data_IF_318399962523
#
_entry.id   IF_318399962523
#
_cell.length_a   1.000
_cell.length_b   1.000
_cell.length_c   1.000
_cell.angle_alpha   90.00
_cell.angle_beta   90.00
_cell.angle_gamma   90.00
#
_symmetry.space_group_name_H-M   'P 1'
#
loop_
_entity.id
_entity.type
_entity.pdbx_description
1 polymer ?
#
# COMPACT_ATOMS: atom_id res chain seq x y z
N UNK A 1 22.13 10.59 -6.22
CA UNK A 1 20.79 10.44 -6.85
C UNK A 1 20.06 12.07 -7.08
N UNK A 2 19.34 12.27 -7.55
CA UNK A 2 18.22 13.49 -7.77
C UNK A 2 16.85 13.08 -7.47
N UNK A 3 16.26 14.04 -6.84
CA UNK A 3 14.50 13.52 -6.70
C UNK A 3 14.03 12.82 -7.75
N UNK A 4 14.07 13.25 -9.37
CA UNK A 4 13.27 12.69 -10.11
C UNK A 4 13.68 11.23 -9.99
N UNK A 5 14.99 10.85 -9.96
CA UNK A 5 15.35 9.49 -10.01
C UNK A 5 15.36 8.94 -8.75
N UNK A 6 14.45 9.44 -7.70
CA UNK A 6 14.34 8.48 -6.80
C UNK A 6 13.11 7.94 -7.07
N UNK A 7 12.19 9.31 -7.58
CA UNK A 7 10.42 9.29 -8.07
C UNK A 7 10.15 7.86 -8.56
N UNK A 8 11.25 8.07 -9.95
CA UNK A 8 11.49 6.60 -11.09
C UNK A 8 11.62 4.88 -10.17
N UNK A 9 13.26 5.43 -8.65
CA UNK A 9 13.09 4.26 -7.95
C UNK A 9 11.74 3.72 -7.39
N UNK A 10 11.35 5.10 -6.42
CA UNK A 10 10.08 4.25 -5.92
C UNK A 10 9.26 3.74 -6.59
N UNK A 11 8.87 4.57 -7.77
CA UNK A 11 7.47 3.48 -9.08
C UNK A 11 8.30 2.18 -8.97
N UNK A 12 9.43 1.94 -9.71
CA UNK A 12 9.93 0.59 -9.48
C UNK A 12 10.00 -0.55 -8.21
N UNK A 13 10.64 0.22 -6.85
CA UNK A 13 9.77 -0.56 -5.70
C UNK A 13 8.23 -0.85 -5.28
N UNK A 14 7.79 -0.05 -6.17
CA UNK A 14 6.30 -0.02 -6.21
C UNK A 14 5.60 -1.05 -7.14
N UNK A 15 5.93 -0.90 -8.23
CA UNK A 15 6.13 -2.48 -9.22
C UNK A 15 6.75 -3.55 -8.64
N UNK A 16 7.45 -3.81 -7.71
CA UNK A 16 7.94 -4.66 -7.04
C UNK A 16 7.22 -5.19 -5.74
N UNK A 17 6.23 -4.19 -5.76
CA UNK A 17 5.74 -4.73 -3.92
C UNK A 17 6.74 -4.03 -2.87
N UNK A 18 7.83 -3.14 -2.40
CA UNK A 18 8.35 -2.70 -2.24
C UNK A 18 8.36 -1.78 -1.24
N UNK A 19 7.62 -0.60 -1.99
CA UNK A 19 7.40 0.45 -1.35
C UNK A 19 6.35 1.64 -2.41
N UNK A 20 5.37 1.87 -1.43
CA UNK A 20 4.10 2.45 -2.01
C UNK A 20 3.68 3.78 -1.27
N UNK A 21 4.60 4.82 -1.91
CA UNK A 21 4.04 6.38 -2.14
C UNK A 21 2.76 6.85 -2.43
N UNK A 22 2.07 6.10 -3.18
CA UNK A 22 1.05 6.35 -3.86
C UNK A 22 0.28 4.88 -4.46
N UNK A 23 -1.01 4.70 -3.92
CA UNK A 23 -1.42 3.06 -3.87
C UNK A 23 -1.86 3.52 -5.46
N UNK A 24 -1.81 2.31 -6.08
CA UNK A 24 -2.71 2.43 -7.32
C UNK A 24 -2.78 1.04 -8.17
N UNK A 25 -4.06 1.33 -8.77
CA UNK A 25 -4.80 -0.45 -9.08
C UNK A 25 -5.56 0.07 -9.97
N UNK A 26 -5.82 -1.01 -11.15
CA UNK A 26 -7.20 -0.85 -12.06
C UNK A 26 -8.04 -1.64 -12.01
N UNK A 27 -9.12 -0.79 -12.28
CA UNK A 27 -10.48 -1.53 -11.51
C UNK A 27 -11.93 -0.68 -13.13
N UNK A 28 -12.84 -1.29 -12.76
CA UNK A 28 -13.79 -0.55 -13.59
C UNK A 28 -13.99 0.34 -13.16
N UNK A 29 -14.51 1.28 -14.09
CA UNK A 29 -14.82 2.48 -13.99
C UNK A 29 -16.16 2.55 -13.32
N UNK A 30 -16.30 3.72 -11.99
CA UNK A 30 -17.19 3.90 -11.64
C UNK A 30 -18.84 4.34 -12.47
N UNK A 31 -18.51 5.08 -13.39
CA UNK A 31 -19.45 5.89 -13.78
C UNK A 31 -19.48 5.12 -15.31
N UNK A 32 -18.74 4.26 -15.90
CA UNK A 32 -18.41 3.72 -17.15
C UNK A 32 -17.96 2.53 -16.44
N UNK A 33 -19.23 1.11 -16.54
CA UNK A 33 -18.95 -0.26 -15.96
C UNK A 33 -18.06 -0.95 -17.15
N UNK A 34 -18.05 -0.37 -18.34
CA UNK A 34 -17.98 -1.20 -19.31
C UNK A 34 -16.03 -0.77 -19.89
N UNK A 35 -15.71 0.29 -19.06
CA UNK A 35 -14.56 0.69 -19.37
C UNK A 35 -13.72 -0.09 -17.79
N UNK A 36 -12.26 -0.11 -17.69
CA UNK A 36 -11.24 -0.27 -17.05
C UNK A 36 -10.68 1.54 -16.68
N UNK A 37 -10.50 1.84 -15.70
CA UNK A 37 -10.00 2.98 -15.63
C UNK A 37 -8.11 2.82 -13.94
N UNK A 38 -7.59 3.13 -14.56
CA UNK A 38 -6.33 3.73 -13.32
C UNK A 38 -7.22 4.77 -12.26
N UNK A 39 -6.71 4.02 -11.04
CA UNK A 39 -6.99 4.70 -9.94
C UNK A 39 -5.46 4.98 -8.90
N UNK A 40 -5.37 6.31 -8.56
CA UNK A 40 -4.39 6.32 -7.71
C UNK A 40 -4.92 7.19 -6.20
N UNK A 41 -4.57 6.75 -5.56
CA UNK A 41 -5.19 6.22 -3.57
C UNK A 41 -4.11 6.70 -2.80
N UNK A 42 -4.38 7.35 -1.33
CA UNK A 42 -3.56 7.23 -0.70
C UNK A 42 -2.92 6.52 -0.27
N UNK A 43 -1.57 6.33 0.08
CA UNK A 43 -0.51 5.43 0.55
C UNK A 43 0.51 5.69 1.59
N UNK A 44 1.36 5.00 1.77
CA UNK A 44 3.12 5.31 2.51
C UNK A 44 3.05 5.20 3.91
N UNK A 45 2.27 5.00 4.47
CA UNK A 45 1.97 4.47 6.02
C UNK A 45 2.54 3.25 6.78
N UNK A 46 2.98 2.96 7.22
CA UNK A 46 3.46 1.67 8.07
C UNK A 46 2.25 0.85 9.07
N UNK A 47 1.73 1.97 10.01
CA UNK A 47 0.55 2.13 10.76
C UNK A 47 -0.82 1.66 9.70
N UNK A 48 -2.28 1.12 10.24
CA UNK A 48 -3.00 0.87 9.44
C UNK A 48 -3.95 1.91 8.88
N UNK A 49 -4.06 3.49 9.78
CA UNK A 49 -4.86 4.56 9.05
C UNK A 49 -4.17 5.31 9.71
N UNK A 50 -4.26 7.17 9.51
CA UNK A 50 -3.66 8.49 9.74
C UNK A 50 -4.20 8.47 11.42
N UNK A 51 -5.12 7.74 11.66
CA UNK A 51 -5.76 7.75 12.98
C UNK A 51 -4.80 7.49 13.90
N UNK A 52 -4.23 6.45 13.86
CA UNK A 52 -2.60 6.16 14.95
C UNK A 52 -1.59 7.05 15.01
N UNK A 53 -1.37 7.95 13.52
CA UNK A 53 -0.15 9.15 14.03
C UNK A 53 -0.87 10.23 14.46
N UNK A 54 -2.35 10.57 15.16
CA UNK A 54 -2.68 11.69 14.90
C UNK A 54 -3.39 11.50 16.63
N UNK A 55 -4.01 10.18 17.14
CA UNK A 55 -5.08 10.10 18.36
C UNK A 55 -3.89 9.46 19.54
N UNK A 56 -4.33 10.27 20.51
CA UNK A 56 -3.46 10.18 21.79
C UNK A 56 -3.48 8.74 22.36
N UNK A 57 -4.62 7.77 22.37
CA UNK A 57 -5.03 6.21 22.75
C UNK A 57 -4.07 5.57 21.42
N UNK A 58 -3.38 5.56 20.72
CA UNK A 58 -2.43 4.51 19.76
C UNK A 58 -1.21 5.20 19.97
N UNK A 59 -0.72 6.20 21.64
CA UNK A 59 0.78 6.57 21.46
C UNK A 59 1.52 5.44 21.99
N UNK A 60 0.75 4.24 22.55
CA UNK A 60 1.58 3.40 23.03
C UNK A 60 2.07 2.01 21.83
N UNK A 61 1.47 2.10 20.52
CA UNK A 61 1.37 1.15 19.36
C UNK A 61 2.56 2.11 18.80
N UNK A 62 2.35 3.42 18.49
CA UNK A 62 3.08 4.61 18.13
C UNK A 62 4.55 4.28 18.75
N UNK A 63 4.70 4.27 20.09
CA UNK A 63 6.12 3.78 20.62
C UNK A 63 6.64 2.60 20.65
N UNK A 64 6.05 1.43 19.95
CA UNK A 64 6.15 0.10 19.79
C UNK A 64 6.66 -0.09 18.50
N UNK A 65 6.36 0.87 17.74
CA UNK A 65 5.93 0.90 16.22
C UNK A 65 7.74 1.47 16.02
N UNK A 66 8.01 2.83 16.79
CA UNK A 66 9.47 3.03 17.07
C UNK A 66 10.41 2.22 16.96
N UNK A 67 10.33 1.54 18.03
CA UNK A 67 11.15 0.25 18.58
C UNK A 67 11.23 -0.81 17.50
N UNK A 68 10.21 -1.57 16.72
CA UNK A 68 10.26 -2.19 15.47
C UNK A 68 11.52 -1.93 14.88
N UNK A 69 10.85 -0.50 14.01
CA UNK A 69 11.93 0.10 13.24
C UNK A 69 12.96 -0.36 13.90
N UNK A 70 13.66 0.71 14.67
CA UNK A 70 14.68 0.32 15.44
C UNK A 70 15.63 -1.05 15.46
N UNK A 71 14.63 -1.78 15.84
CA UNK A 71 15.38 -3.25 15.86
C UNK A 71 15.45 -3.69 14.18
N UNK A 72 14.52 -3.63 13.53
CA UNK A 72 14.93 -3.94 12.28
C UNK A 72 16.05 -3.09 11.36
N UNK A 73 16.34 -2.31 12.00
CA UNK A 73 17.79 -1.29 11.73
C UNK A 73 19.04 -1.71 11.92
N UNK A 74 18.85 -2.18 13.41
CA UNK A 74 19.74 -2.98 13.97
C UNK A 74 20.03 -4.38 13.27
N UNK A 75 19.38 -5.47 12.89
CA UNK A 75 19.41 -6.29 11.87
C UNK A 75 19.88 -6.79 10.91
N UNK A 76 19.84 -5.22 10.50
CA UNK A 76 20.37 -4.93 9.02
C UNK A 76 21.70 -4.32 8.92
N UNK A 77 21.67 -3.51 10.24
CA UNK A 77 22.79 -2.52 9.88
C UNK A 77 22.72 -1.14 9.04
N UNK A 78 22.04 -1.42 8.28
CA UNK A 78 21.77 -0.48 7.20
C UNK A 78 21.67 1.43 7.55
N UNK A 79 21.07 1.70 8.65
CA UNK A 79 21.23 2.94 9.33
C UNK A 79 22.22 3.37 9.22
N UNK A 80 23.47 3.18 9.54
CA UNK A 80 25.09 3.21 9.85
C UNK A 80 25.16 3.98 8.06
N UNK A 81 24.78 3.67 7.09
CA UNK A 81 24.85 4.31 5.53
C UNK A 81 23.88 5.36 5.57
N UNK A 82 23.35 5.89 6.54
CA UNK A 82 22.76 7.16 6.53
C UNK A 82 23.71 8.38 7.75
N UNK A 83 24.59 7.41 8.61
CA UNK A 83 25.21 8.40 9.68
C UNK A 83 24.13 8.28 10.88
N UNK A 84 23.37 7.42 11.33
CA UNK A 84 22.25 7.47 12.33
C UNK A 84 22.93 6.41 12.99
N UNK A 85 22.09 6.22 14.14
CA UNK A 85 21.83 5.16 15.13
C UNK A 85 20.21 4.67 14.69
N UNK A 86 20.11 3.55 14.84
CA UNK A 86 18.74 2.73 14.39
C UNK A 86 17.98 3.81 15.05
N UNK A 87 17.85 4.24 16.44
CA UNK A 87 16.89 5.01 16.78
C UNK A 87 16.68 6.40 15.78
N UNK A 88 17.48 6.77 16.11
CA UNK A 88 17.20 7.85 14.87
C UNK A 88 16.92 7.80 13.56
N UNK A 89 16.89 6.19 12.99
CA UNK A 89 16.06 6.50 12.05
C UNK A 89 15.26 6.16 12.05
N UNK A 90 14.42 5.23 13.17
CA UNK A 90 12.84 4.91 13.40
C UNK A 90 12.25 6.12 13.68
N UNK A 91 12.73 7.19 14.49
CA UNK A 91 12.17 8.19 15.02
C UNK A 91 12.10 9.52 13.19
N UNK A 92 13.26 9.08 12.96
CA UNK A 92 13.24 10.24 11.55
C UNK A 92 12.07 9.28 10.93
N UNK A 93 11.89 8.32 10.42
CA UNK A 93 10.63 7.72 9.83
C UNK A 93 9.54 7.69 9.99
N UNK A 94 9.26 7.79 11.58
CA UNK A 94 8.29 7.69 12.36
C UNK A 94 7.79 9.43 11.90
N UNK A 95 8.37 10.14 12.19
CA UNK A 95 8.17 11.60 11.77
C UNK A 95 7.61 12.15 10.49
N UNK A 96 8.20 10.97 9.62
CA UNK A 96 7.90 11.45 8.11
C UNK A 96 6.71 10.76 7.95
N UNK A 97 6.49 9.84 8.03
CA UNK A 97 5.70 9.37 8.37
C UNK A 97 4.12 9.65 8.53
N UNK A 98 4.26 10.59 9.87
CA UNK A 98 3.48 11.61 10.58
C UNK A 98 3.20 12.72 9.57
N UNK A 99 3.93 13.14 9.16
CA UNK A 99 3.62 14.42 7.79
C UNK A 99 2.99 13.41 7.24
N UNK A 100 3.26 12.91 6.29
CA UNK A 100 2.54 12.13 5.20
C UNK A 100 1.31 11.71 5.52
N UNK A 101 0.72 11.20 6.51
CA UNK A 101 -0.47 10.86 7.50
C UNK A 101 -1.05 12.09 7.54
N UNK A 102 -1.00 13.36 8.04
CA UNK A 102 -1.71 14.56 7.88
C UNK A 102 -2.37 14.88 7.08
N UNK A 103 -1.83 14.60 5.27
CA UNK A 103 -2.20 14.50 4.20
C UNK A 103 -3.53 13.39 3.71
N UNK A 104 -3.72 12.71 4.75
CA UNK A 104 -4.79 11.20 4.49
C UNK A 104 -5.84 11.92 4.87
N UNK A 105 -7.16 11.28 4.01
CA UNK A 105 -8.52 11.18 4.48
C UNK A 105 -8.61 10.43 5.85
N UNK A 106 -9.48 10.44 6.58
CA UNK A 106 -9.84 9.58 7.33
C UNK A 106 -10.43 8.30 7.11
N UNK A 107 -11.18 7.62 7.78
CA UNK A 107 -11.62 6.61 7.19
C UNK A 107 -13.06 6.67 6.59
N UNK A 108 -14.11 7.65 7.70
CA UNK A 108 -15.18 8.25 7.33
C UNK A 108 -15.33 8.81 6.04
N UNK A 109 -14.33 9.87 5.63
CA UNK A 109 -14.11 10.50 4.55
C UNK A 109 -14.11 9.65 3.35
N UNK A 110 -13.25 8.80 3.49
CA UNK A 110 -13.14 7.51 2.25
C UNK A 110 -13.92 6.43 1.92
N UNK A 111 -15.11 6.81 2.98
CA UNK A 111 -16.85 5.47 2.53
C UNK A 111 -17.38 6.72 0.96
N UNK A 112 -16.87 8.19 1.33
CA UNK A 112 -17.61 8.74 0.26
C UNK A 112 -17.32 8.88 -1.64
N UNK A 113 -17.79 7.67 -1.87
CA UNK A 113 -17.63 6.85 -3.30
C UNK A 113 -17.49 8.29 -4.26
N UNK A 114 -18.29 9.46 -4.36
CA UNK A 114 -18.30 10.78 -5.01
C UNK A 114 -17.28 11.29 -5.01
N UNK A 115 -17.33 11.87 -3.62
CA UNK A 115 -16.01 12.73 -3.39
C UNK A 115 -14.69 12.14 -3.79
N UNK A 116 -14.10 9.98 -4.04
CA UNK A 116 -13.73 9.70 -4.41
C UNK A 116 -13.46 10.12 -5.78
N UNK A 117 -14.27 10.25 -6.72
CA UNK A 117 -14.06 10.26 -8.04
C UNK A 117 -13.83 11.20 -8.69
N UNK A 118 -12.68 11.65 -8.93
CA UNK A 118 -11.78 12.53 -9.22
C UNK A 118 -11.03 12.08 -10.77
N UNK A 119 -11.83 12.51 -11.82
CA UNK A 119 -11.29 11.92 -13.30
C UNK A 119 -10.34 13.31 -13.78
N UNK A 120 -8.91 13.04 -14.34
CA UNK A 120 -7.87 13.65 -14.73
C UNK A 120 -7.36 13.19 -15.80
N UNK A 121 -6.96 13.73 -17.19
CA UNK A 121 -6.05 13.26 -18.48
C UNK A 121 -4.66 12.94 -17.52
N UNK A 122 -4.39 11.59 -17.65
CA UNK A 122 -2.63 11.36 -17.36
C UNK A 122 -1.96 12.35 -17.42
N UNK A 123 -1.85 12.84 -18.96
CA UNK A 123 -0.81 13.65 -19.38
C UNK A 123 -1.50 15.31 -19.00
N UNK A 124 -2.16 15.24 -17.97
CA UNK A 124 -2.14 17.03 -17.02
C UNK A 124 -2.22 16.64 -15.74
N UNK A 125 -1.33 15.50 -15.21
CA UNK A 125 -1.46 15.24 -14.05
C UNK A 125 0.13 15.85 -13.09
N UNK A 126 1.07 16.52 -13.91
CA UNK A 126 2.00 17.29 -13.63
C UNK A 126 1.63 18.61 -13.16
N UNK A 127 0.71 19.16 -14.45
CA UNK A 127 0.24 20.32 -14.32
C UNK A 127 -0.86 20.99 -12.86
N UNK A 128 -1.84 19.67 -12.61
CA UNK A 128 -2.58 19.54 -12.28
C UNK A 128 -2.15 19.15 -10.48
N UNK A 129 -1.46 18.23 -10.49
CA UNK A 129 -0.34 18.21 -9.15
C UNK A 129 1.11 18.75 -9.21
N UNK A 130 1.46 19.94 -9.23
CA UNK A 130 2.91 19.94 -8.83
C UNK A 130 4.06 19.68 -7.94
N UNK A 131 4.92 19.17 -8.22
CA UNK A 131 5.93 19.14 -7.35
C UNK A 131 6.52 17.85 -7.20
N UNK A 132 5.32 16.91 -7.30
CA UNK A 132 6.15 15.60 -7.69
C UNK A 132 6.01 14.51 -8.80
N UNK A 133 6.92 14.51 -9.90
CA UNK A 133 6.53 13.82 -11.32
C UNK A 133 5.69 12.95 -11.22
N UNK A 134 4.79 12.43 -11.59
CA UNK A 134 3.70 11.68 -11.67
C UNK A 134 3.74 11.31 -13.01
N UNK A 135 3.84 11.75 -13.96
CA UNK A 135 4.04 11.18 -15.16
C UNK A 135 5.37 10.59 -15.55
N UNK A 136 6.71 10.70 -15.01
CA UNK A 136 7.50 10.12 -15.04
C UNK A 136 7.47 8.94 -13.65
N UNK A 137 6.79 8.82 -12.84
CA UNK A 137 6.48 7.89 -11.82
C UNK A 137 5.42 6.89 -12.50
N UNK A 138 4.42 7.00 -13.38
CA UNK A 138 4.01 6.38 -14.22
C UNK A 138 4.53 5.81 -15.02
N UNK A 139 4.80 6.81 -15.60
CA UNK A 139 5.80 5.90 -17.01
C UNK A 139 7.20 4.70 -16.24
N UNK A 140 7.91 5.27 -15.72
CA UNK A 140 8.44 4.10 -14.91
C UNK A 140 7.77 2.98 -14.24
N UNK A 141 6.63 2.64 -13.67
CA UNK A 141 5.77 1.56 -13.18
C UNK A 141 5.57 1.01 -14.25
N UNK A 142 5.64 1.81 -15.77
CA UNK A 142 5.25 1.08 -16.92
C UNK A 142 3.35 1.08 -17.35
N UNK A 143 3.10 2.19 -17.06
CA UNK A 143 1.98 2.76 -17.27
C UNK A 143 2.09 4.20 -18.32
N UNK A 144 2.17 4.24 -19.26
CA UNK A 144 2.14 5.15 -20.21
C UNK A 144 1.10 6.06 -20.06
N UNK A 145 1.41 7.56 -19.65
CA UNK A 145 0.10 8.54 -19.66
C UNK A 145 -0.48 9.21 -21.00
N UNK A 146 0.34 8.61 -21.46
CA UNK A 146 -0.27 8.69 -23.53
C UNK A 146 -1.78 7.67 -23.78
N UNK A 147 -1.01 6.12 -23.16
CA UNK A 147 -1.95 5.42 -23.40
C UNK A 147 -2.93 5.01 -22.34
N UNK A 148 -2.74 5.71 -20.79
CA UNK A 148 -4.03 5.62 -20.25
C UNK A 148 -5.21 6.20 -20.21
N UNK A 149 -4.70 7.71 -20.86
CA UNK A 149 -6.27 8.40 -20.93
C UNK A 149 -6.70 8.87 -19.70
N UNK A 150 -7.96 8.83 -19.30
CA UNK A 150 -8.15 8.95 -17.46
C UNK A 150 -7.62 8.44 -16.38
N UNK A 151 -6.97 8.86 -15.35
CA UNK A 151 -6.28 8.55 -13.96
C UNK A 151 -7.84 8.92 -13.04
N UNK A 152 -8.31 8.14 -12.45
CA UNK A 152 -9.48 8.39 -10.78
C UNK A 152 -8.16 9.06 -9.94
N UNK A 153 -8.16 10.52 -9.70
CA UNK A 153 -7.51 10.34 -8.46
C UNK A 153 -8.54 10.28 -6.83
N UNK A 154 -8.50 9.65 -6.80
CA UNK A 154 -9.02 9.46 -5.09
C UNK A 154 -8.80 10.34 -3.95
N UNK A 155 -8.13 11.31 -3.61
CA UNK A 155 -8.35 11.82 -2.67
C UNK A 155 -6.86 12.72 -2.89
N UNK A 156 -7.73 14.17 -3.84
CA UNK A 156 -6.69 14.56 -4.40
C UNK A 156 -5.69 15.59 -3.34
N UNK A 157 -6.57 16.44 -2.47
CA UNK A 157 -5.86 16.45 -1.50
C UNK A 157 -4.85 16.17 -0.40
N UNK A 158 -4.28 14.97 -0.90
CA UNK A 158 -3.53 13.68 -0.69
C UNK A 158 -2.48 14.21 -1.37
N UNK A 159 -2.31 13.95 -2.70
CA UNK A 159 -1.91 14.01 -4.02
C UNK A 159 -1.30 15.46 -4.13
N UNK A 160 -1.98 16.56 -3.82
CA UNK A 160 -1.41 17.75 -3.48
C UNK A 160 -0.32 18.08 -2.26
N UNK A 161 -0.76 17.26 -0.96
CA UNK A 161 0.14 17.00 -0.07
C UNK A 161 1.53 17.15 0.02
N UNK A 162 1.13 15.67 -0.42
CA UNK A 162 2.68 14.61 -0.86
C UNK A 162 3.13 15.66 -1.94
N UNK A 163 2.82 15.88 -3.01
CA UNK A 163 3.72 16.74 -3.87
C UNK A 163 3.99 18.01 -2.96
N UNK A 164 3.80 18.27 -2.00
CA UNK A 164 4.61 19.68 -1.01
C UNK A 164 5.59 19.16 -0.82
N UNK A 165 5.29 17.79 0.49
CA UNK A 165 6.14 16.96 1.43
C UNK A 165 7.31 16.85 0.28
N UNK A 166 6.99 16.31 -0.92
CA UNK A 166 8.75 15.87 -1.81
C UNK A 166 9.17 16.77 -1.63
N UNK A 167 8.82 18.22 -1.82
CA UNK A 167 9.62 19.50 -2.40
C UNK A 167 10.34 19.90 -1.22
N UNK A 168 9.93 19.63 0.09
CA UNK A 168 10.25 20.44 0.80
C UNK A 168 10.84 19.43 1.94
N UNK A 169 10.57 17.94 1.75
CA UNK A 169 11.58 17.08 2.90
C UNK A 169 12.91 16.81 2.19
N UNK A 170 14.10 16.56 2.65
CA UNK A 170 15.39 16.47 2.36
C UNK A 170 14.90 14.78 1.47
N UNK A 171 15.91 14.81 0.55
CA UNK A 171 15.85 13.72 0.01
C UNK A 171 16.45 12.29 0.84
N UNK A 172 17.55 12.48 1.75
CA UNK A 172 17.76 11.43 2.62
C UNK A 172 16.76 10.74 3.31
N UNK A 173 15.64 11.71 3.92
CA UNK A 173 14.58 11.35 4.87
C UNK A 173 13.66 10.21 4.01
N UNK A 174 13.44 10.55 2.57
CA UNK A 174 12.82 9.77 1.58
C UNK A 174 13.52 8.52 1.25
N UNK A 175 14.76 8.56 0.95
CA UNK A 175 15.57 7.66 0.82
C UNK A 175 15.43 6.56 2.37
N UNK A 176 15.71 6.97 3.30
CA UNK A 176 15.60 6.19 4.35
C UNK A 176 13.76 5.57 4.50
N UNK A 177 13.20 6.51 4.47
CA UNK A 177 11.76 5.67 4.07
C UNK A 177 11.51 4.75 2.92
N UNK A 178 11.81 4.71 2.14
CA UNK A 178 11.56 3.87 1.27
C UNK A 178 12.49 2.69 1.54
N UNK A 179 13.72 2.78 2.02
CA UNK A 179 14.65 1.38 2.50
C UNK A 179 13.65 0.80 3.31
N UNK A 180 13.46 1.58 4.79
CA UNK A 180 12.30 0.81 5.80
C UNK A 180 11.29 0.30 4.95
N UNK A 181 10.09 1.08 3.67
CA UNK A 181 9.15 0.23 3.37
C UNK A 181 9.81 -1.20 2.39
N UNK A 182 11.17 -1.13 1.44
CA UNK A 182 11.83 -2.43 1.57
C UNK A 182 11.98 -3.22 2.45
N UNK A 183 12.19 -3.17 3.32
CA UNK A 183 12.64 -3.93 4.87
C UNK A 183 10.81 -4.19 5.37
N UNK A 184 10.42 -3.74 5.57
CA UNK A 184 9.22 -4.17 6.10
C UNK A 184 8.59 -5.12 5.15
N UNK A 185 8.40 -4.72 3.86
CA UNK A 185 7.37 -5.77 2.99
C UNK A 185 8.42 -6.99 2.50
N UNK A 186 9.46 -7.01 3.10
CA UNK A 186 10.67 -8.65 2.87
C UNK A 186 10.61 -9.25 4.32
N UNK A 187 10.77 -8.21 5.66
CA UNK A 187 10.57 -9.07 6.72
C UNK A 187 10.12 -10.27 6.80
N UNK A 188 8.76 -10.63 6.30
CA UNK A 188 8.35 -11.68 6.48
C UNK A 188 8.70 -13.29 5.72
N UNK A 189 10.05 -12.99 4.96
CA UNK A 189 10.26 -13.50 4.08
C UNK A 189 12.19 -14.27 4.21
N UNK A 190 12.51 -12.99 5.54
CA UNK A 190 14.09 -12.61 5.85
C UNK A 190 14.37 -13.77 6.74
N UNK A 191 15.25 -14.05 7.53
CA UNK A 191 15.84 -14.73 8.42
C UNK A 191 15.08 -14.57 9.54
N UNK A 192 14.50 -15.78 10.43
CA UNK A 192 14.46 -15.85 11.49
C UNK A 192 14.49 -14.79 12.34
N UNK A 193 15.17 -14.07 12.70
CA UNK A 193 15.17 -13.06 13.58
C UNK A 193 14.37 -11.45 13.11
N UNK A 194 14.34 -11.47 11.80
CA UNK A 194 13.23 -10.37 11.27
C UNK A 194 12.00 -10.75 11.24
N UNK A 195 11.58 -12.47 10.86
CA UNK A 195 10.44 -12.90 10.90
C UNK A 195 9.61 -12.55 11.98
N UNK A 196 10.62 -13.10 13.30
CA UNK A 196 9.97 -12.93 14.87
C UNK A 196 9.43 -11.14 15.28
N UNK A 197 10.63 -10.87 14.74
CA UNK A 197 10.37 -8.99 15.25
C UNK A 197 8.75 -8.52 14.66
N UNK A 198 8.85 -8.89 13.16
CA UNK A 198 7.88 -8.49 12.37
C UNK A 198 6.20 -8.94 12.59
N UNK A 199 6.65 -10.45 13.42
CA UNK A 199 5.61 -11.07 14.37
C UNK A 199 5.45 -10.26 15.59
N UNK A 200 5.96 -10.02 16.55
CA UNK A 200 5.95 -9.09 17.52
C UNK A 200 5.38 -7.98 17.55
N UNK A 201 5.71 -7.52 16.19
CA UNK A 201 4.92 -6.11 15.89
C UNK A 201 3.10 -6.12 15.40
N UNK A 202 3.74 -6.63 14.09
CA UNK A 202 2.19 -6.80 13.63
C UNK A 202 1.12 -7.60 13.87
N UNK A 203 1.71 -8.89 14.55
CA UNK A 203 1.18 -10.18 14.86
C UNK A 203 0.66 -9.82 16.14
N UNK A 204 1.47 -9.87 17.10
CA UNK A 204 1.77 -9.75 18.94
C UNK A 204 0.70 -8.17 19.32
N UNK A 205 1.55 -6.94 18.84
CA UNK A 205 1.15 -5.96 19.68
C UNK A 205 -0.15 -5.31 18.74
N UNK A 206 -0.05 -4.94 17.53
CA UNK A 206 -0.91 -4.17 16.71
C UNK A 206 -2.29 -5.59 16.24
N UNK A 207 -1.85 -6.43 15.91
CA UNK A 207 -2.98 -7.69 15.69
C UNK A 207 -3.60 -8.29 16.96
N UNK A 208 -2.92 -8.34 18.31
CA UNK A 208 -3.15 -9.30 19.05
C UNK A 208 -2.95 -11.18 19.24
N UNK A 209 -2.26 -11.11 18.21
CA UNK A 209 -2.32 -12.55 17.66
C UNK A 209 -1.37 -13.23 18.27
N UNK A 210 -1.58 -14.18 19.33
CA UNK A 210 -0.86 -15.09 20.52
C UNK A 210 0.79 -15.65 19.59
N UNK A 211 0.48 -16.43 18.69
CA UNK A 211 1.69 -17.45 18.20
C UNK A 211 1.77 -16.81 16.75
N UNK A 212 3.28 -17.11 16.64
CA UNK A 212 3.47 -17.19 14.76
C UNK A 212 2.79 -18.71 14.10
N UNK A 213 2.26 -18.02 12.98
CA UNK A 213 1.84 -19.40 12.29
C UNK A 213 3.06 -20.41 11.96
N UNK A 214 2.69 -21.80 11.70
CA UNK A 214 3.82 -22.56 11.21
C UNK A 214 4.23 -22.23 10.42
N UNK A 215 5.82 -22.81 9.99
CA UNK A 215 6.48 -22.64 8.51
C UNK A 215 5.42 -22.95 7.16
N UNK A 216 4.93 -23.91 7.32
CA UNK A 216 4.67 -24.39 6.16
C UNK A 216 3.48 -23.67 5.86
N UNK A 217 2.56 -23.30 6.48
CA UNK A 217 1.22 -22.55 6.49
C UNK A 217 1.50 -21.50 6.27
N UNK A 218 2.33 -20.85 6.37
CA UNK A 218 3.26 -18.99 5.73
C UNK A 218 3.57 -19.63 4.50
N UNK A 219 3.90 -20.42 4.23
CA UNK A 219 4.26 -21.17 2.88
C UNK A 219 3.59 -21.49 2.00
N UNK A 220 2.16 -22.11 2.76
CA UNK A 220 0.87 -22.11 1.40
C UNK A 220 0.12 -20.58 1.03
N UNK A 221 -0.32 -19.93 2.25
CA UNK A 221 -0.34 -18.55 2.09
C UNK A 221 0.38 -17.81 0.97
N UNK A 222 1.82 -17.32 0.82
CA UNK A 222 2.99 -17.09 -0.13
C UNK A 222 2.09 -17.63 -1.81
N UNK A 223 1.87 -19.29 -1.14
CA UNK A 223 1.69 -20.07 -2.70
C UNK A 223 0.23 -18.98 -2.89
N UNK A 224 -0.80 -19.15 -2.28
CA UNK A 224 -2.05 -18.79 -2.31
C UNK A 224 -2.06 -17.12 -3.08
N UNK A 225 -1.14 -16.18 -2.48
CA UNK A 225 -1.05 -14.76 -2.97
C UNK A 225 -0.50 -14.66 -4.01
N UNK A 226 0.48 -14.96 -4.57
CA UNK A 226 0.84 -15.71 -5.83
C UNK A 226 0.33 -15.97 -6.70
N UNK A 227 -0.67 -17.55 -6.65
CA UNK A 227 -0.96 -18.22 -7.51
C UNK A 227 -2.39 -18.79 -7.69
N UNK A 228 -3.58 -17.79 -6.59
CA UNK A 228 -4.39 -17.68 -6.59
C UNK A 228 -5.47 -18.03 -6.95
N UNK A 229 -5.59 -18.23 -8.62
CA UNK A 229 -6.51 -18.91 -9.56
C UNK A 229 -6.02 -20.16 -9.98
N UNK A 230 -4.82 -20.36 -9.95
CA UNK A 230 -4.33 -21.91 -10.11
C UNK A 230 -4.44 -22.91 -8.89
N UNK A 231 -4.17 -22.36 -7.81
CA UNK A 231 -4.76 -22.80 -6.53
C UNK A 231 -5.75 -23.61 -6.25
N UNK A 232 -6.82 -22.00 -6.75
CA UNK A 232 -8.03 -22.52 -6.32
C UNK A 232 -8.86 -23.78 -7.72
N UNK A 233 -8.45 -23.64 -8.98
CA UNK A 233 -8.57 -24.69 -9.57
C UNK A 233 -8.40 -26.37 -9.03
N UNK A 234 -7.59 -26.02 -8.40
CA UNK A 234 -7.02 -27.57 -7.97
C UNK A 234 -7.69 -27.85 -6.98
N UNK A 235 -8.05 -26.99 -5.76
CA UNK A 235 -9.52 -26.68 -5.00
C UNK A 235 -10.51 -27.13 -5.21
N UNK A 236 -11.07 -26.45 -6.65
CA UNK A 236 -12.48 -26.35 -7.07
C UNK A 236 -12.41 -27.92 -7.86
N UNK A 237 -11.64 -28.86 -8.20
CA UNK A 237 -11.74 -29.80 -9.07
C UNK A 237 -12.02 -30.79 -8.01
N UNK A 238 -11.86 -30.86 -6.79
CA UNK A 238 -11.58 -31.94 -5.75
C UNK A 238 -13.21 -31.47 -4.78
N UNK A 239 -13.27 -30.02 -4.33
CA UNK A 239 -14.33 -30.01 -3.44
C UNK A 239 -15.18 -29.02 -4.01
N UNK A 240 -15.56 -28.76 -5.05
CA UNK A 240 -16.52 -28.05 -5.85
C UNK A 240 -17.19 -29.30 -6.83
N UNK A 241 -18.24 -29.87 -6.30
CA UNK A 241 -18.71 -30.55 -7.65
C UNK A 241 -19.73 -29.82 -8.84
N UNK A 242 -19.28 -30.11 -9.96
CA UNK A 242 -20.29 -29.34 -10.76
C UNK A 242 -21.53 -29.11 -10.40
N UNK A 243 -22.39 -29.79 -9.62
CA UNK A 243 -23.84 -29.79 -9.04
C UNK A 243 -24.01 -28.49 -8.20
N UNK A 244 -22.65 -27.85 -7.51
CA UNK A 244 -22.78 -27.09 -6.54
C UNK A 244 -22.90 -25.96 -7.29
N UNK A 245 -21.83 -25.76 -8.52
CA UNK A 245 -22.20 -24.28 -9.32
C UNK A 245 -23.28 -24.14 -9.99
N UNK A 246 -23.83 -25.28 -10.56
CA UNK A 246 -25.20 -24.79 -11.15
C UNK A 246 -26.23 -24.61 -9.89
N UNK A 247 -26.64 -25.03 -8.91
CA UNK A 247 -27.25 -24.20 -7.78
C UNK A 247 -26.60 -22.90 -7.29
N UNK A 248 -25.27 -22.51 -6.99
CA UNK A 248 -25.16 -21.40 -7.29
C UNK A 248 -25.38 -20.23 -8.37
N UNK A 249 -25.00 -20.84 -9.42
CA UNK A 249 -25.89 -20.17 -10.56
C UNK A 249 -27.00 -20.13 -10.68
N UNK A 250 -27.97 -20.51 -10.14
CA UNK A 250 -29.83 -20.37 -9.90
C UNK A 250 -29.78 -19.29 -9.16
N UNK A 251 -28.68 -19.52 -7.95
CA UNK A 251 -29.22 -18.48 -6.68
C UNK A 251 -29.05 -17.09 -7.08
N UNK A 252 -27.58 -16.94 -7.93
CA UNK A 252 -27.53 -15.69 -8.42
C UNK A 252 -28.01 -14.98 -9.57
N UNK A 253 -28.99 -16.17 -10.64
CA UNK A 253 -30.02 -15.51 -11.38
C UNK A 253 -31.09 -14.70 -10.57
N UNK A 254 -31.86 -15.92 -9.57
CA UNK A 254 -32.76 -15.23 -8.56
C UNK A 254 -32.25 -14.47 -8.16
N UNK A 255 -31.55 -13.82 -7.53
CA UNK A 255 -31.08 -12.50 -6.84
C UNK A 255 -31.03 -11.31 -8.07
N UNK A 256 -30.81 -11.68 -9.33
CA UNK A 256 -30.39 -10.90 -10.13
C UNK A 256 -31.92 -10.15 -11.26
N UNK A 257 -32.51 -10.97 -11.04
CA UNK A 257 -33.86 -11.35 -11.07
C UNK A 257 -34.75 -10.76 -10.06
N UNK A 258 -34.41 -10.80 -8.83
CA UNK A 258 -35.10 -9.62 -7.46
C UNK A 258 -34.60 -8.02 -7.82
N UNK A 259 -33.73 -7.72 -8.24
CA UNK A 259 -32.83 -6.96 -8.12
C UNK A 259 -33.29 -6.00 -9.38
N UNK A 260 -33.90 -6.66 -10.75
CA UNK A 260 -34.62 -6.07 -12.04
C UNK A 260 -35.62 -5.16 -11.79
N UNK A 261 -36.36 -5.90 -10.15
CA UNK A 261 -38.28 -6.03 -10.26
C UNK A 261 -37.91 -4.57 -8.94
N UNK A 262 -37.01 -4.33 -8.70
CA UNK A 262 -36.96 -2.85 -7.92
C UNK A 262 -36.65 -1.72 -8.49
#
# INVERSE_FOLDING_TARGET
>A
ATSDQLAVTLALLSRAGLAQLLGWYTSIDQKDPEHYVFYLTQAGLGLPDEAYYREEKYEQVCAAYIEHIATMFELTGLAESFTLTPMEAAQLIFSHETEIAAHHWDVVKNRDAEAKYNPVKATELDEKFPGFPLQQWLLALGADPKELGTVIVSQPSFLEGVASLWQSTPLMTWKLWALWCAIRSRAPYLPDAFVQENFNFYGRTLSGTEELRERWKRGVAAVENALDQELGKEYVAVHFPPEHKEKMLKLVNNLLEACRRL
#
